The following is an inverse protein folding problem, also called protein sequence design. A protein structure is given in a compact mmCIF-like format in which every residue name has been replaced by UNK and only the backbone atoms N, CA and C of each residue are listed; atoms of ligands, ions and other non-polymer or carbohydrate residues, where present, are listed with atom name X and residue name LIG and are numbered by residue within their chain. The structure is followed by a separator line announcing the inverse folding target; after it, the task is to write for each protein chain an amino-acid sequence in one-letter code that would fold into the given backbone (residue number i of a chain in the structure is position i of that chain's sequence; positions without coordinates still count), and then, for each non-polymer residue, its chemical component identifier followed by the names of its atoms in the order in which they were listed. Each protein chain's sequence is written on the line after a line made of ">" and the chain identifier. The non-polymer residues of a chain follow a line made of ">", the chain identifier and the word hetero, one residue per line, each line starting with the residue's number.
data_IF_327801095117
#
_entry.id   IF_327801095117
#
_cell.length_a   1.000
_cell.length_b   1.000
_cell.length_c   1.000
_cell.angle_alpha   90.00
_cell.angle_beta   90.00
_cell.angle_gamma   90.00
#
_symmetry.space_group_name_H-M   'P 1'
#
loop_
_entity.id
_entity.type
_entity.pdbx_description
1 polymer ?
#
# COMPACT_ATOMS: atom_id res chain seq x y z
N UNK A 1 4.64 -11.95 -24.33
CA UNK A 1 3.49 -11.56 -24.95
C UNK A 1 3.40 -11.94 -26.76
N UNK A 2 4.12 -11.50 -27.00
CA UNK A 2 4.05 -11.32 -28.99
C UNK A 2 3.79 -12.73 -29.28
N UNK A 3 4.10 -13.83 -28.68
CA UNK A 3 4.09 -15.02 -29.25
C UNK A 3 1.86 -15.93 -29.06
N UNK A 4 1.29 -15.22 -28.61
CA UNK A 4 0.30 -15.35 -28.48
C UNK A 4 -0.61 -14.18 -29.19
N UNK A 5 -0.11 -13.35 -29.37
CA UNK A 5 -0.43 -11.77 -30.74
C UNK A 5 -0.55 -10.95 -29.75
N UNK A 6 -0.12 -10.74 -28.53
CA UNK A 6 0.13 -9.45 -27.28
C UNK A 6 0.47 -8.55 -27.18
N UNK A 7 0.48 -7.35 -27.98
CA UNK A 7 1.44 -6.50 -27.52
C UNK A 7 1.30 -5.86 -25.96
N UNK A 8 1.90 -5.50 -25.42
CA UNK A 8 2.01 -5.68 -23.81
C UNK A 8 2.57 -4.28 -23.26
N UNK A 9 2.12 -3.13 -23.12
CA UNK A 9 2.83 -2.26 -22.42
C UNK A 9 2.53 -2.01 -20.79
N UNK A 10 3.65 -2.49 -20.13
CA UNK A 10 3.53 -2.10 -18.58
C UNK A 10 4.18 -0.73 -18.05
N UNK A 11 3.25 -0.39 -17.50
CA UNK A 11 3.78 0.65 -16.96
C UNK A 11 3.51 0.63 -15.37
N UNK A 12 4.14 1.17 -14.43
CA UNK A 12 4.37 1.76 -13.05
C UNK A 12 3.07 2.53 -12.47
N UNK A 13 2.29 1.50 -11.28
CA UNK A 13 1.25 1.92 -10.66
C UNK A 13 1.91 3.12 -9.82
N UNK A 14 0.65 3.74 -9.62
CA UNK A 14 1.24 5.49 -8.63
C UNK A 14 0.50 4.69 -7.38
N UNK A 15 0.32 3.49 -6.38
CA UNK A 15 -0.55 2.88 -6.09
C UNK A 15 -2.20 2.06 -6.42
N UNK A 16 -2.76 1.44 -5.01
CA UNK A 16 -3.71 0.35 -5.70
C UNK A 16 -5.11 1.51 -6.23
N UNK A 17 -5.37 2.69 -5.36
CA UNK A 17 -6.45 3.10 -5.54
C UNK A 17 -6.43 3.99 -6.58
N UNK A 18 -5.23 4.59 -7.11
CA UNK A 18 -5.25 4.98 -8.41
C UNK A 18 -5.37 4.34 -9.58
N UNK A 19 -4.85 3.26 -9.69
CA UNK A 19 -4.62 2.21 -10.40
C UNK A 19 -6.09 1.84 -10.48
N UNK A 20 -7.03 1.40 -9.65
CA UNK A 20 -8.50 0.79 -9.50
C UNK A 20 -9.07 2.11 -10.91
N UNK A 21 -9.16 3.23 -10.29
CA UNK A 21 -9.13 4.54 -11.09
C UNK A 21 -8.76 4.79 -12.39
N UNK A 22 -7.96 4.49 -12.37
CA UNK A 22 -7.34 4.02 -14.34
C UNK A 22 -8.04 3.50 -14.96
N UNK A 23 -7.80 1.84 -14.61
CA UNK A 23 -8.55 1.03 -14.78
C UNK A 23 -10.21 1.44 -15.53
N UNK A 24 -10.36 2.22 -14.32
CA UNK A 24 -11.75 2.18 -14.40
C UNK A 24 -12.37 3.13 -15.23
N UNK A 25 -11.49 4.07 -15.81
CA UNK A 25 -11.85 5.26 -16.83
C UNK A 25 -10.87 4.72 -17.77
N UNK A 26 -10.45 3.44 -18.64
CA UNK A 26 -9.69 3.02 -19.43
C UNK A 26 -9.01 3.23 -20.05
N UNK A 27 -8.10 4.56 -19.22
CA UNK A 27 -6.81 4.46 -19.03
C UNK A 27 -5.64 3.17 -19.56
N UNK A 28 -5.96 2.25 -18.74
CA UNK A 28 -5.29 0.81 -19.04
C UNK A 28 -6.46 -0.12 -19.02
N UNK A 29 -6.38 -1.20 -19.83
CA UNK A 29 -6.77 -2.16 -20.06
C UNK A 29 -6.88 -3.46 -18.63
N UNK A 30 -6.18 -3.74 -18.00
CA UNK A 30 -6.27 -4.64 -16.97
C UNK A 30 -5.08 -3.36 -15.88
N UNK A 31 -5.26 -3.31 -14.26
CA UNK A 31 -4.37 -3.01 -13.49
C UNK A 31 -4.34 -4.24 -12.07
N UNK A 32 -3.01 -4.41 -11.71
CA UNK A 32 -2.54 -4.92 -10.57
C UNK A 32 -2.80 -3.96 -9.24
N UNK A 33 -4.24 -4.06 -8.44
CA UNK A 33 -4.03 -3.66 -7.21
C UNK A 33 -4.58 -4.60 -5.93
N UNK A 34 -4.66 -4.11 -4.85
CA UNK A 34 -4.55 -4.93 -4.22
C UNK A 34 -6.18 -4.60 -3.31
N UNK A 35 -7.31 -6.23 -2.70
CA UNK A 35 -8.09 -6.31 -2.33
C UNK A 35 -8.88 -5.23 -1.96
N UNK A 36 -8.24 -4.57 -0.96
CA UNK A 36 -9.00 -3.32 0.11
C UNK A 36 -9.46 -2.47 -0.76
N UNK A 37 -7.96 -2.01 -1.68
CA UNK A 37 -8.46 -0.59 -2.78
C UNK A 37 -9.08 -0.88 -3.89
N UNK A 38 -9.81 -1.75 -4.13
CA UNK A 38 -10.84 -2.35 -5.12
C UNK A 38 -11.79 -2.57 -4.31
N UNK A 39 -12.33 -2.77 -3.39
CA UNK A 39 -13.43 -3.25 -2.66
C UNK A 39 -14.05 -1.72 -2.15
N UNK A 40 -12.73 -0.68 -1.56
CA UNK A 40 -13.00 0.58 -1.15
C UNK A 40 -13.44 1.35 -2.47
N UNK A 41 -12.61 1.07 -3.66
CA UNK A 41 -13.68 1.77 -5.29
C UNK A 41 -14.68 1.34 -5.46
N UNK A 42 -15.35 0.19 -5.51
CA UNK A 42 -16.28 -0.92 -5.76
C UNK A 42 -17.26 0.46 -4.55
N UNK A 43 -17.53 0.23 -3.49
CA UNK A 43 -17.82 1.00 -2.85
C UNK A 43 -18.45 2.11 -2.26
N UNK A 44 -17.41 3.05 -3.30
CA UNK A 44 -17.54 4.13 -4.04
C UNK A 44 -18.26 4.27 -5.47
N UNK A 45 -18.75 3.29 -5.92
CA UNK A 45 -19.46 2.99 -7.55
C UNK A 45 -18.18 3.32 -8.49
N UNK A 46 -17.20 3.07 -8.16
CA UNK A 46 -15.97 2.68 -9.32
C UNK A 46 -16.73 1.14 -10.10
N UNK A 47 -16.78 1.20 -11.26
CA UNK A 47 -17.80 -0.08 -11.96
C UNK A 47 -16.07 -1.07 -12.60
N UNK A 48 -15.58 -1.53 -11.32
CA UNK A 48 -14.30 -2.55 -11.68
C UNK A 48 -14.44 -4.33 -11.13
N UNK A 49 -13.94 -4.92 -11.90
CA UNK A 49 -14.30 -6.32 -11.74
C UNK A 49 -12.75 -6.76 -11.28
N UNK A 50 -12.55 -7.67 -10.03
CA UNK A 50 -11.46 -8.42 -9.78
C UNK A 50 -11.49 -9.44 -10.63
N UNK A 51 -10.53 -10.02 -11.72
CA UNK A 51 -10.22 -11.16 -12.79
C UNK A 51 -9.45 -12.65 -12.14
N UNK A 52 -8.99 -12.30 -10.78
CA UNK A 52 -7.91 -13.09 -10.31
C UNK A 52 -7.27 -12.52 -9.41
N UNK A 53 -6.97 -13.30 -8.40
CA UNK A 53 -5.85 -12.76 -7.03
C UNK A 53 -4.69 -13.47 -7.35
N UNK A 54 -3.49 -12.46 -7.39
CA UNK A 54 -2.40 -13.36 -7.81
C UNK A 54 -1.38 -13.67 -6.22
N UNK A 55 -2.19 -12.74 -5.34
CA UNK A 55 -1.17 -12.63 -4.22
C UNK A 55 -2.54 -13.09 -2.78
N UNK A 56 -2.47 -14.40 -2.63
CA UNK A 56 -3.72 -14.46 -1.56
C UNK A 56 -3.63 -14.55 -0.45
N UNK A 57 -2.59 -14.32 -0.02
CA UNK A 57 -1.98 -13.84 1.54
C UNK A 57 -1.17 -12.08 1.63
N UNK A 58 -1.41 -11.23 2.16
CA UNK A 58 -0.74 -10.24 2.39
C UNK A 58 0.61 -10.06 2.45
N UNK A 59 1.28 -9.76 1.47
CA UNK A 59 2.85 -8.95 2.23
C UNK A 59 3.22 -8.01 3.01
N UNK A 60 1.86 -7.20 3.16
CA UNK A 60 2.15 -5.94 4.09
C UNK A 60 2.65 -6.06 5.23
N UNK A 61 3.07 -5.28 5.28
CA UNK A 61 4.56 -4.79 6.74
C UNK A 61 4.72 -3.83 6.89
N UNK A 62 4.57 -3.43 8.00
CA UNK A 62 5.54 -2.80 8.83
C UNK A 62 7.15 -2.81 9.13
N UNK A 63 7.77 -1.87 7.76
CA UNK A 63 9.65 -2.55 7.96
C UNK A 63 10.04 -0.91 8.60
N UNK A 64 11.17 -1.66 9.39
CA UNK A 64 12.31 -0.85 10.04
C UNK A 64 13.14 -1.69 10.00
N UNK A 65 14.56 -0.30 10.44
CA UNK A 65 15.84 -1.25 10.85
C UNK A 65 15.76 -1.47 11.93
N UNK A 66 16.43 -2.70 12.87
CA UNK A 66 16.41 -3.22 14.02
C UNK A 66 17.14 -2.35 15.11
N UNK A 67 17.46 -1.71 14.39
CA UNK A 67 18.57 -0.06 15.45
C UNK A 67 17.10 0.98 16.08
N UNK A 68 15.66 0.86 15.18
CA UNK A 68 14.72 1.60 15.97
C UNK A 68 13.99 0.68 16.95
N UNK A 69 14.24 -0.54 17.24
CA UNK A 69 13.98 -1.51 18.41
C UNK A 69 12.06 -1.55 17.97
N UNK A 70 11.59 -1.41 16.92
CA UNK A 70 10.39 -1.96 16.70
C UNK A 70 10.19 -3.58 16.16
N UNK A 71 9.73 -4.50 17.62
CA UNK A 71 9.63 -5.48 17.50
C UNK A 71 8.50 -6.23 17.51
N UNK A 72 7.26 -5.12 17.98
CA UNK A 72 5.46 -5.34 18.01
C UNK A 72 5.22 -4.31 17.47
N UNK A 73 3.57 -4.73 17.07
CA UNK A 73 3.16 -3.53 16.80
C UNK A 73 2.80 -2.59 18.22
N UNK A 74 3.06 -2.76 19.54
CA UNK A 74 2.95 -1.55 20.42
C UNK A 74 3.80 -0.86 20.29
N UNK A 75 5.17 -1.16 19.94
CA UNK A 75 6.40 -0.14 19.32
C UNK A 75 6.21 0.48 18.57
N UNK A 76 4.91 1.13 17.77
CA UNK A 76 4.66 1.81 16.86
C UNK A 76 3.96 2.73 17.55
N UNK A 77 3.41 2.88 18.93
CA UNK A 77 3.10 4.02 20.22
C UNK A 77 4.52 5.17 19.82
N UNK A 78 4.05 6.35 19.60
CA UNK A 78 5.07 7.55 18.91
C UNK A 78 5.57 8.01 18.08
N UNK A 79 5.74 6.69 16.65
CA UNK A 79 6.35 6.73 16.09
C UNK A 79 6.25 7.40 14.60
N UNK A 80 7.32 7.40 13.97
CA UNK A 80 6.31 8.42 12.86
C UNK A 80 6.67 7.25 11.39
N UNK A 81 6.04 6.60 10.77
CA UNK A 81 6.26 5.84 9.83
C UNK A 81 5.27 6.12 8.86
N UNK A 82 6.29 6.44 7.72
CA UNK A 82 6.35 6.62 6.34
C UNK A 82 5.20 6.15 5.46
N UNK A 83 4.40 6.85 4.72
CA UNK A 83 3.35 5.85 4.03
C UNK A 83 2.96 6.71 2.47
N UNK A 84 2.33 6.23 2.00
CA UNK A 84 1.73 6.62 0.33
C UNK A 84 0.56 6.91 0.49
N UNK A 85 0.03 8.17 0.22
CA UNK A 85 -1.74 8.20 0.10
C UNK A 85 -1.79 7.50 -0.81
N UNK A 86 -3.29 6.40 -0.88
CA UNK A 86 -3.93 5.83 -1.58
C UNK A 86 -3.65 4.86 -2.04
N UNK A 87 -1.95 4.39 -1.65
CA UNK A 87 -1.61 2.78 -1.47
C UNK A 87 -2.15 1.81 -0.58
N UNK A 88 -2.50 0.49 -0.83
CA UNK A 88 -3.49 -0.44 0.05
C UNK A 88 -3.60 -0.17 1.53
N UNK A 89 -1.76 0.00 1.78
CA UNK A 89 -1.60 -0.19 3.15
C UNK A 89 -2.51 1.21 4.14
N UNK A 90 -2.49 1.90 3.00
CA UNK A 90 -3.44 3.08 3.93
C UNK A 90 -4.55 3.03 4.04
N UNK A 91 -5.61 1.95 3.72
CA UNK A 91 -6.30 1.53 3.80
C UNK A 91 -6.48 0.60 4.53
N UNK A 92 -5.63 -0.06 4.81
CA UNK A 92 -5.55 -1.82 6.14
C UNK A 92 -4.84 -1.04 7.27
N UNK A 93 -3.63 0.17 7.94
CA UNK A 93 -3.16 0.53 8.18
C UNK A 93 -3.81 0.87 9.75
N UNK A 94 -4.99 1.63 9.30
CA UNK A 94 -5.65 2.01 10.58
C UNK A 94 -6.44 0.78 11.33
N UNK A 95 -6.99 -0.22 10.13
CA UNK A 95 -7.70 -1.31 10.40
C UNK A 95 -6.61 -2.38 11.89
N UNK A 96 -5.30 -2.19 11.39
CA UNK A 96 -4.23 -3.03 12.07
C UNK A 96 -4.06 -2.05 13.31
N UNK A 97 -4.17 -1.06 13.21
CA UNK A 97 -3.50 -0.34 14.48
C UNK A 97 -4.53 -0.23 15.44
N UNK A 98 -6.06 -0.06 15.04
CA UNK A 98 -7.40 -0.77 16.13
C UNK A 98 -7.48 -1.85 16.32
N UNK A 99 -6.78 -3.18 15.35
CA UNK A 99 -7.09 -4.82 16.31
C UNK A 99 -5.92 -4.79 16.79
N UNK A 100 -4.93 -3.80 17.02
CA UNK A 100 -3.44 -3.84 18.04
C UNK A 100 -3.74 -3.07 19.65
N UNK A 101 -4.81 -2.63 19.45
CA UNK A 101 -5.64 -1.65 20.69
C UNK A 101 -4.52 -0.17 20.76
N UNK A 102 -4.10 0.14 19.65
CA UNK A 102 -3.34 1.51 19.05
C UNK A 102 -4.22 2.52 18.43
N UNK A 103 -4.22 3.95 18.51
CA UNK A 103 -4.75 4.82 18.33
C UNK A 103 -4.42 5.31 16.94
N UNK A 104 -5.28 5.65 16.15
CA UNK A 104 -4.58 6.12 15.17
C UNK A 104 -3.77 7.86 15.03
N UNK A 105 -3.96 8.64 16.71
CA UNK A 105 -2.87 9.21 16.51
C UNK A 105 -1.88 9.37 17.26
N UNK A 106 -1.94 7.73 17.88
CA UNK A 106 -0.67 7.17 18.58
C UNK A 106 0.39 7.05 17.32
N UNK A 107 0.50 6.84 16.67
CA UNK A 107 1.52 7.06 14.97
C UNK A 107 0.96 8.05 13.95
N UNK A 108 2.16 8.69 13.66
CA UNK A 108 1.98 9.71 12.85
C UNK A 108 2.31 9.00 11.87
N UNK A 109 1.56 9.64 10.46
CA UNK A 109 2.16 8.56 9.02
C UNK A 109 2.48 10.15 8.21
N UNK A 110 3.27 9.53 8.06
CA UNK A 110 4.14 10.83 6.88
C UNK A 110 3.76 10.16 5.31
N UNK A 111 3.18 10.70 4.83
CA UNK A 111 2.96 10.25 3.25
C UNK A 111 3.74 10.91 2.52
N UNK A 112 4.30 10.05 1.88
CA UNK A 112 5.22 10.77 0.16
C UNK A 112 4.72 9.67 -1.03
N UNK A 113 5.25 10.06 -1.84
CA UNK A 113 5.34 8.69 -2.70
C UNK A 113 6.50 7.83 -2.68
N UNK A 114 6.13 6.32 -3.34
CA UNK A 114 6.68 5.42 -2.95
C UNK A 114 8.15 5.28 -3.09
N UNK A 115 8.68 6.11 -3.78
CA UNK A 115 10.26 6.56 -3.95
C UNK A 115 10.38 7.01 -2.36
N UNK A 116 10.07 7.84 -2.35
CA UNK A 116 10.18 8.95 -0.94
C UNK A 116 9.99 8.54 0.23
N UNK A 117 9.15 7.05 0.32
CA UNK A 117 9.02 6.45 1.46
C UNK A 117 10.26 5.41 1.97
N UNK A 118 10.89 5.18 0.87
CA UNK A 118 11.98 4.41 0.75
C UNK A 118 13.57 5.40 1.60
N UNK A 119 13.57 6.09 0.46
CA UNK A 119 14.11 7.74 1.20
C UNK A 119 14.44 8.10 2.56
N UNK A 120 12.76 8.01 3.11
CA UNK A 120 12.73 8.85 4.33
C UNK A 120 13.58 8.13 5.64
N UNK A 121 13.43 6.72 5.45
CA UNK A 121 13.09 5.97 6.03
C UNK A 121 15.04 5.45 6.38
N UNK A 122 15.56 5.22 5.05
CA UNK A 122 17.03 5.16 5.06
C UNK A 122 17.67 6.49 5.80
N UNK A 123 17.36 7.98 5.34
CA UNK A 123 17.87 8.77 6.22
C UNK A 123 17.75 9.00 7.84
N UNK A 124 16.77 8.30 8.16
CA UNK A 124 16.10 8.10 9.77
C UNK A 124 15.64 9.69 10.08
N UNK A 125 14.16 9.98 8.51
CA UNK A 125 13.56 11.25 8.94
C UNK A 125 12.62 10.07 9.29
N UNK A 126 11.95 9.14 9.12
CA UNK A 126 10.84 7.90 9.90
C UNK A 126 11.60 7.06 10.50
N UNK A 127 10.80 6.63 11.39
CA UNK A 127 11.27 5.06 12.01
C UNK A 127 11.05 4.12 11.28
N UNK A 128 10.61 3.57 10.69
CA UNK A 128 9.35 3.02 9.46
C UNK A 128 8.60 3.13 8.09
N UNK A 129 8.05 2.23 7.83
CA UNK A 129 7.52 2.60 6.54
C UNK A 129 6.62 1.12 6.34
N UNK A 130 5.55 1.69 5.43
CA UNK A 130 4.55 0.71 5.02
C UNK A 130 4.70 0.05 3.82
N UNK A 131 4.86 -1.26 4.03
CA UNK A 131 5.65 -1.90 2.45
C UNK A 131 5.80 -3.48 2.67
N UNK A 132 5.81 -4.22 1.53
CA UNK A 132 5.31 -5.48 1.35
C UNK A 132 7.16 -6.15 1.67
N UNK A 133 7.11 -6.87 2.73
CA UNK A 133 7.40 -7.95 2.84
C UNK A 133 7.76 -9.89 1.86
N UNK A 134 8.71 -10.24 1.12
CA UNK A 134 9.05 -10.88 0.46
C UNK A 134 9.83 -12.08 1.33
#
# INVERSE_FOLDING_TARGET
>A
FEKHGIDLDIRAGQGSQKTVQATAAGQSDFGWADTPALLAGVDQGVKVKSLGVFLQTTPASVQSFDAKGIEGPGDLKGRTIAGTAGDALSKTFPIFLKKNGIGESDVTVQNTDPAGKIAAVISGKTDGLLGYAS
#
